data_IF_722819692536
#
_entry.id   IF_722819692536
#
_cell.length_a   1.000
_cell.length_b   1.000
_cell.length_c   1.000
_cell.angle_alpha   90.00
_cell.angle_beta   90.00
_cell.angle_gamma   90.00
#
_symmetry.space_group_name_H-M   'P 1'
#
loop_
_entity.id
_entity.type
_entity.pdbx_description
1 polymer ?
#
# COMPACT_ATOMS: atom_id res chain seq x y z
N UNK A 1 -2.50 11.90 -0.61
CA UNK A 1 -2.03 12.02 0.96
C UNK A 1 -3.44 12.47 1.82
N UNK A 2 -3.93 13.92 1.32
CA UNK A 2 -5.04 14.15 1.19
C UNK A 2 -6.45 13.56 1.88
N UNK A 3 -6.63 12.18 0.82
CA UNK A 3 -7.07 11.37 1.28
C UNK A 3 -7.01 10.73 2.53
N UNK A 4 -5.93 10.74 3.45
CA UNK A 4 -5.65 9.96 4.73
C UNK A 4 -6.56 10.54 5.71
N UNK A 5 -6.52 11.82 5.99
CA UNK A 5 -6.96 12.79 6.70
C UNK A 5 -8.68 12.96 6.45
N UNK A 6 -8.60 12.68 5.32
CA UNK A 6 -10.84 12.73 5.22
C UNK A 6 -11.20 11.31 5.42
N UNK A 7 -10.19 9.87 4.86
CA UNK A 7 -10.36 8.76 5.60
C UNK A 7 -10.49 8.80 7.20
N UNK A 8 -9.53 9.04 7.64
CA UNK A 8 -9.70 9.13 9.36
C UNK A 8 -11.15 10.21 9.87
N UNK A 9 -11.14 11.05 9.45
CA UNK A 9 -12.28 12.12 10.09
C UNK A 9 -13.72 11.07 9.76
N UNK A 10 -13.84 10.32 8.48
CA UNK A 10 -14.74 9.56 8.41
C UNK A 10 -14.96 8.27 9.18
N UNK A 11 -14.14 8.27 10.15
CA UNK A 11 -13.93 6.76 11.20
C UNK A 11 -13.22 6.06 10.45
N UNK A 12 -12.57 5.62 9.78
CA UNK A 12 -12.10 4.34 8.96
C UNK A 12 -11.15 4.15 10.14
N UNK A 13 -11.22 2.35 10.49
CA UNK A 13 -10.17 1.76 10.91
C UNK A 13 -8.82 1.32 10.41
N UNK A 14 -9.21 1.18 8.95
CA UNK A 14 -7.61 1.31 8.56
C UNK A 14 -7.47 1.47 6.89
N UNK A 15 -6.42 1.87 6.48
CA UNK A 15 -6.25 2.10 5.18
C UNK A 15 -5.57 1.65 4.29
N UNK A 16 -5.81 1.48 3.10
CA UNK A 16 -5.33 0.99 1.70
C UNK A 16 -4.11 1.24 0.99
N UNK A 17 -2.83 1.56 0.78
CA UNK A 17 -2.54 2.69 -0.08
C UNK A 17 -2.32 1.38 -0.89
N UNK A 18 -2.53 1.91 -2.23
CA UNK A 18 -2.26 1.40 -3.58
C UNK A 18 -2.13 2.46 -4.91
N UNK A 19 -1.29 2.12 -5.78
CA UNK A 19 -1.08 0.79 -6.07
C UNK A 19 0.75 1.21 -6.19
N UNK A 20 1.09 0.58 -4.23
CA UNK A 20 2.91 0.92 -4.66
C UNK A 20 3.48 0.55 -5.93
N UNK A 21 3.63 -0.54 -6.19
CA UNK A 21 4.14 -1.24 -7.24
C UNK A 21 3.46 -1.35 -8.08
N UNK A 22 3.64 -1.51 -9.70
CA UNK A 22 2.98 -1.25 -10.79
C UNK A 22 2.34 -3.19 -11.10
N UNK A 23 1.31 -3.31 -11.08
CA UNK A 23 0.51 -4.57 -10.92
C UNK A 23 1.06 -5.07 -12.29
N UNK A 24 1.14 -6.58 -12.20
CA UNK A 24 1.15 -7.33 -13.80
C UNK A 24 0.05 -6.75 -14.33
N UNK A 25 -1.38 -7.23 -13.71
CA UNK A 25 -2.17 -7.18 -14.25
C UNK A 25 -3.08 -5.77 -14.67
N UNK A 26 -2.48 -4.77 -14.45
CA UNK A 26 -2.61 -3.78 -14.99
C UNK A 26 -1.38 -2.50 -15.13
N UNK A 27 -0.55 -3.36 -16.05
CA UNK A 27 0.80 -2.39 -15.89
C UNK A 27 0.83 -0.79 -16.41
N UNK A 28 -0.01 -0.19 -16.79
CA UNK A 28 -0.08 1.26 -17.05
C UNK A 28 -0.60 1.84 -16.27
N UNK A 29 -0.80 1.01 -14.91
CA UNK A 29 -1.29 1.96 -13.28
C UNK A 29 0.09 2.00 -13.37
N UNK A 30 0.42 4.19 -12.87
CA UNK A 30 1.04 4.82 -12.29
C UNK A 30 1.41 4.55 -10.94
N UNK A 31 2.89 3.30 -10.64
CA UNK A 31 3.08 2.67 -9.21
C UNK A 31 3.52 4.49 -8.52
N UNK A 32 3.06 4.80 -7.11
CA UNK A 32 3.35 5.30 -6.34
C UNK A 32 4.24 5.35 -5.80
N UNK A 33 4.89 4.14 -5.54
CA UNK A 33 6.06 3.97 -4.91
C UNK A 33 5.97 4.40 -3.18
N UNK A 34 7.93 3.48 -2.91
CA UNK A 34 7.52 3.92 -1.22
C UNK A 34 7.55 5.02 -0.60
N UNK A 35 8.14 5.97 -1.30
CA UNK A 35 7.86 7.19 -0.99
C UNK A 35 6.36 8.07 -0.13
N UNK A 36 5.33 7.29 -1.32
CA UNK A 36 4.29 7.84 -0.98
C UNK A 36 3.80 7.05 0.30
N UNK A 37 4.09 5.73 0.04
CA UNK A 37 3.67 5.05 1.12
C UNK A 37 4.16 5.28 2.45
N UNK A 38 5.24 5.51 2.64
CA UNK A 38 5.98 6.07 4.26
C UNK A 38 5.10 7.52 4.68
N UNK A 39 4.73 8.66 3.59
CA UNK A 39 3.97 9.55 3.91
C UNK A 39 2.89 9.30 4.62
N UNK A 40 2.14 8.13 3.89
CA UNK A 40 0.14 7.73 4.12
C UNK A 40 0.95 7.02 5.52
N UNK A 41 1.66 6.43 5.87
CA UNK A 41 2.04 5.89 6.92
C UNK A 41 2.20 6.88 8.19
N UNK A 42 2.93 7.83 8.03
CA UNK A 42 3.30 9.14 8.86
C UNK A 42 2.39 9.78 9.48
N UNK A 43 1.24 9.56 8.53
CA UNK A 43 0.14 10.51 7.96
C UNK A 43 -0.72 9.67 9.06
N UNK A 44 -1.23 8.89 9.22
CA UNK A 44 -2.23 7.72 9.43
C UNK A 44 -1.89 7.60 10.86
N UNK A 45 -2.85 7.60 11.72
CA UNK A 45 -3.19 7.46 13.74
C UNK A 45 -3.77 5.60 12.90
N UNK A 46 -4.26 5.26 12.10
CA UNK A 46 -4.14 3.70 12.26
C UNK A 46 -3.94 3.00 11.07
N UNK A 47 -3.65 1.69 11.33
CA UNK A 47 -3.06 0.98 10.46
C UNK A 47 -3.24 0.96 8.53
N UNK A 48 -1.58 0.94 7.82
CA UNK A 48 -2.15 1.40 6.82
C UNK A 48 -1.86 0.35 6.07
N UNK A 49 -2.20 -0.68 5.17
CA UNK A 49 -2.29 -1.83 4.81
C UNK A 49 -1.66 -1.32 3.21
N UNK A 50 -0.73 -1.92 2.44
CA UNK A 50 0.14 -1.97 1.27
C UNK A 50 -0.85 -2.45 0.19
N UNK A 51 -0.65 -1.81 -0.85
CA UNK A 51 -1.49 -2.98 -2.10
C UNK A 51 -0.70 -2.35 -3.42
N UNK A 52 -0.74 -3.35 -4.72
CA UNK A 52 -0.29 -3.12 -5.67
C UNK A 52 1.07 -3.83 -6.02
N UNK A 53 1.25 -4.82 -7.04
CA UNK A 53 2.53 -5.35 -7.23
C UNK A 53 2.94 -5.99 -6.56
N UNK A 54 2.63 -6.32 -5.11
CA UNK A 54 3.48 -6.83 -3.89
C UNK A 54 3.95 -8.34 -4.48
N UNK A 55 4.70 -8.63 -4.59
CA UNK A 55 5.49 -10.36 -4.27
C UNK A 55 6.27 -10.62 -3.42
N UNK A 56 7.05 -11.57 -3.40
CA UNK A 56 8.04 -12.19 -2.35
C UNK A 56 9.39 -11.54 -2.56
N UNK A 57 9.78 -10.73 -3.43
CA UNK A 57 10.99 -10.26 -4.00
C UNK A 57 10.88 -8.56 -3.06
N UNK A 58 9.62 -7.63 -3.03
CA UNK A 58 9.42 -6.73 -2.81
C UNK A 58 8.56 -6.46 -1.26
N UNK A 59 7.81 -7.30 -0.60
CA UNK A 59 6.99 -7.53 0.92
C UNK A 59 8.31 -7.12 1.35
N UNK A 60 9.08 -7.23 1.62
CA UNK A 60 10.30 -6.84 2.98
C UNK A 60 10.33 -5.16 2.69
N UNK A 61 10.62 -4.88 1.49
CA UNK A 61 10.24 -3.15 0.93
C UNK A 61 9.05 -2.48 1.84
N UNK A 62 7.92 -3.46 1.63
CA UNK A 62 6.25 -2.54 2.74
C UNK A 62 6.82 -2.82 3.83
N UNK A 63 7.55 -3.89 4.50
CA UNK A 63 7.59 -3.65 6.05
C UNK A 63 8.64 -3.15 6.25
N UNK A 64 9.57 -2.62 5.71
CA UNK A 64 10.46 -1.40 6.24
C UNK A 64 10.26 0.04 5.95
N UNK A 65 9.01 0.04 4.99
CA UNK A 65 8.33 1.18 5.02
C UNK A 65 7.46 1.69 6.49
N UNK A 66 6.79 0.50 7.55
CA UNK A 66 6.40 0.93 8.45
C UNK A 66 4.96 0.51 8.65
N UNK A 67 4.45 0.38 7.48
CA UNK A 67 3.01 -0.29 6.98
C UNK A 67 2.64 -1.80 8.03
N UNK A 68 1.67 -1.56 8.12
CA UNK A 68 0.90 -2.73 9.21
C UNK A 68 0.96 -4.17 8.31
N UNK A 69 0.60 -3.76 7.09
CA UNK A 69 1.44 -5.47 6.69
C UNK A 69 1.10 -5.00 4.69
N UNK A 70 1.37 -6.19 4.05
CA UNK A 70 1.08 -6.24 2.77
C UNK A 70 -0.22 -7.06 1.85
N UNK A 71 -0.65 -6.71 0.88
CA UNK A 71 -2.20 -7.40 0.43
C UNK A 71 -1.01 -8.11 -0.91
N UNK A 72 -1.31 -9.10 -1.34
CA UNK A 72 -0.80 -9.94 -2.54
C UNK A 72 -2.49 -10.08 -3.52
N UNK A 73 -2.94 -10.13 -4.39
CA UNK A 73 -3.65 -11.08 -5.28
C UNK A 73 -3.59 -11.30 -6.54
N UNK A 74 -2.76 -11.08 -7.61
CA UNK A 74 -2.27 -11.99 -8.60
C UNK A 74 -1.04 -12.54 -8.21
N UNK A 75 -0.42 -12.16 -8.05
CA UNK A 75 0.73 -13.06 -7.25
C UNK A 75 0.68 -14.33 -6.70
N UNK A 76 -0.78 -13.98 -5.29
CA UNK A 76 -1.04 -15.16 -5.18
C UNK A 76 -1.47 -16.32 -5.75
N UNK A 77 -1.63 -16.25 -7.23
CA UNK A 77 -2.58 -17.20 -7.47
C UNK A 77 -1.94 -17.93 -8.44
N UNK A 78 -0.71 -17.42 -8.50
CA UNK A 78 0.94 -18.49 -9.18
C UNK A 78 1.80 -18.84 -8.34
N UNK A 79 1.11 -18.86 -7.18
CA UNK A 79 2.23 -19.96 -6.06
C UNK A 79 1.79 -20.87 -5.86
#
# INVERSE_FOLDING_TARGET
LDEVAEAQRLGADVLVASPVFAPSCKPAATAQGLPFLRAAVERARVPVLALGGIDDENELLIRESGAAGACRMADYTHR
#
